data_IF_322353765090
#
_entry.id   IF_322353765090
#
_cell.length_a   1.000
_cell.length_b   1.000
_cell.length_c   1.000
_cell.angle_alpha   90.00
_cell.angle_beta   90.00
_cell.angle_gamma   90.00
#
_symmetry.space_group_name_H-M   'P 1'
#
loop_
_entity.id
_entity.type
_entity.pdbx_description
1 polymer ?
#
# COMPACT_ATOMS: atom_id res chain seq x y z
N UNK A 1 13.25 -28.60 -15.57
CA UNK A 1 11.77 -27.51 -14.65
C UNK A 1 11.60 -26.47 -15.44
N UNK A 2 10.17 -26.00 -16.09
CA UNK A 2 10.10 -24.82 -16.12
C UNK A 2 9.81 -23.81 -15.10
N UNK A 3 10.36 -22.88 -15.02
CA UNK A 3 9.98 -21.80 -14.19
C UNK A 3 8.61 -21.95 -14.11
N UNK A 4 7.80 -21.72 -12.53
CA UNK A 4 6.42 -21.25 -13.11
C UNK A 4 6.37 -19.70 -13.87
N UNK A 5 5.53 -19.81 -14.60
CA UNK A 5 5.70 -18.20 -15.05
C UNK A 5 4.04 -17.52 -14.45
N UNK A 6 4.94 -16.27 -13.88
CA UNK A 6 4.42 -15.43 -13.44
C UNK A 6 4.27 -14.40 -14.13
N UNK A 7 2.77 -13.91 -14.39
CA UNK A 7 2.71 -12.35 -15.01
C UNK A 7 2.15 -11.34 -14.00
N UNK A 8 2.79 -10.27 -14.24
CA UNK A 8 2.46 -9.38 -13.01
C UNK A 8 1.63 -7.99 -14.88
N UNK A 9 -0.07 -7.71 -13.67
CA UNK A 9 -0.14 -6.45 -14.72
C UNK A 9 -0.83 -5.59 -14.16
N UNK A 10 -1.44 -4.70 -14.44
CA UNK A 10 -2.69 -3.61 -14.05
C UNK A 10 -3.79 -4.10 -13.83
N UNK A 11 -4.20 -4.25 -12.65
CA UNK A 11 -5.59 -4.40 -12.21
C UNK A 11 -6.42 -3.61 -13.11
N UNK A 12 -7.95 -4.01 -13.49
CA UNK A 12 -8.65 -3.41 -13.82
C UNK A 12 -10.28 -3.68 -12.83
N UNK A 13 -11.13 -3.23 -13.54
CA UNK A 13 -12.72 -2.81 -12.48
C UNK A 13 -12.93 -4.18 -12.31
N UNK A 14 -12.85 -5.15 -13.32
CA UNK A 14 -13.36 -6.72 -12.85
C UNK A 14 -12.81 -7.22 -11.74
N UNK A 15 -11.05 -6.79 -11.71
CA UNK A 15 -10.46 -7.24 -10.37
C UNK A 15 -10.96 -7.16 -9.22
N UNK A 16 -12.00 -5.79 -8.71
CA UNK A 16 -11.94 -5.68 -7.85
C UNK A 16 -12.63 -6.85 -6.70
N UNK A 17 -13.14 -7.30 -6.68
CA UNK A 17 -13.76 -8.75 -5.85
C UNK A 17 -12.26 -8.97 -5.38
N UNK A 18 -11.37 -9.71 -6.08
CA UNK A 18 -10.13 -10.52 -6.23
C UNK A 18 -8.90 -9.51 -5.37
N UNK A 19 -9.28 -8.20 -5.38
CA UNK A 19 -8.73 -7.24 -4.76
C UNK A 19 -9.00 -7.15 -3.00
N UNK A 20 -10.28 -6.92 -3.51
CA UNK A 20 -11.05 -6.93 -1.64
C UNK A 20 -10.84 -8.38 -0.83
N UNK A 21 -10.32 -9.66 -1.84
CA UNK A 21 -9.99 -10.66 -1.53
C UNK A 21 -8.78 -10.83 -0.69
N UNK A 22 -7.60 -10.27 -1.33
CA UNK A 22 -6.62 -10.32 -0.85
C UNK A 22 -6.52 -9.04 0.09
N UNK A 23 -6.80 -8.19 0.21
CA UNK A 23 -6.93 -7.66 1.41
C UNK A 23 -7.14 -7.87 2.61
N UNK A 24 -8.46 -8.93 2.58
CA UNK A 24 -8.81 -9.44 3.61
C UNK A 24 -8.37 -10.76 4.22
N UNK A 25 -7.59 -11.92 3.33
CA UNK A 25 -6.18 -12.40 3.12
C UNK A 25 -5.37 -11.87 3.57
N UNK A 26 -5.17 -10.92 3.77
CA UNK A 26 -3.84 -9.80 4.18
C UNK A 26 -4.02 -9.59 5.45
N UNK A 27 -5.49 -8.80 6.17
CA UNK A 27 -6.21 -8.42 7.41
C UNK A 27 -6.01 -9.93 8.30
N UNK A 28 -6.21 -10.85 7.58
CA UNK A 28 -6.24 -12.22 8.36
C UNK A 28 -4.56 -12.40 8.94
N UNK A 29 -3.86 -12.69 8.21
CA UNK A 29 -2.51 -12.16 8.37
C UNK A 29 -1.50 -11.81 9.34
N UNK A 30 -2.29 -10.44 8.93
CA UNK A 30 -1.81 -9.75 10.00
C UNK A 30 -2.44 -9.63 11.09
N UNK A 31 -3.51 -10.45 11.38
CA UNK A 31 -4.16 -10.73 12.72
C UNK A 31 -5.10 -10.11 12.82
N UNK A 32 -5.72 -8.91 12.37
CA UNK A 32 -6.91 -7.82 11.76
C UNK A 32 -7.83 -8.51 11.33
N UNK A 33 -8.28 -9.43 11.52
CA UNK A 33 -9.33 -9.87 9.99
C UNK A 33 -10.44 -8.68 10.46
N UNK A 34 -10.79 -8.39 11.43
CA UNK A 34 -11.82 -7.82 11.54
C UNK A 34 -12.10 -6.03 11.45
N UNK A 35 -10.69 -5.88 11.26
CA UNK A 35 -10.17 -4.43 10.56
C UNK A 35 -10.59 -3.84 10.04
N UNK A 36 -11.10 -4.61 8.53
CA UNK A 36 -11.70 -4.45 6.95
C UNK A 36 -12.97 -4.14 6.78
N UNK A 37 -13.10 -2.85 7.17
CA UNK A 37 -14.71 -2.31 6.25
C UNK A 37 -14.93 -2.04 5.16
N UNK A 38 -13.86 -2.14 4.23
CA UNK A 38 -13.88 -2.20 2.59
C UNK A 38 -15.21 -2.96 2.49
N UNK A 39 -15.53 -2.18 1.44
CA UNK A 39 -16.62 -2.80 0.26
C UNK A 39 -16.42 -2.95 -0.71
N UNK A 40 -17.23 -3.45 -1.99
CA UNK A 40 -16.60 -3.96 -3.17
C UNK A 40 -17.14 -2.49 -4.37
N UNK A 41 -17.49 -1.65 -3.35
CA UNK A 41 -17.88 -0.28 -3.92
C UNK A 41 -17.01 0.82 -3.63
N UNK A 42 -16.33 1.02 -2.66
CA UNK A 42 -15.34 1.51 -2.16
C UNK A 42 -14.20 0.99 -3.28
N UNK A 43 -13.90 -0.10 -2.87
CA UNK A 43 -12.88 -0.36 -4.17
C UNK A 43 -12.88 0.24 -5.40
N UNK A 44 -14.65 0.00 -5.97
CA UNK A 44 -14.49 0.60 -7.46
C UNK A 44 -14.42 1.91 -7.61
N UNK A 45 -14.88 2.67 -6.27
CA UNK A 45 -15.16 3.59 -6.39
C UNK A 45 -13.69 4.72 -6.54
N UNK A 46 -12.68 3.95 -5.46
CA UNK A 46 -11.60 4.80 -5.44
C UNK A 46 -10.38 4.25 -6.31
N UNK A 47 -10.39 2.86 -6.96
CA UNK A 47 -9.67 2.44 -7.88
C UNK A 47 -10.06 2.81 -9.38
N UNK A 48 -11.37 3.11 -9.64
CA UNK A 48 -11.70 3.46 -11.35
C UNK A 48 -13.14 4.20 -11.30
N UNK A 49 -12.98 4.83 -10.14
CA UNK A 49 -14.45 6.30 -10.75
C UNK A 49 -13.12 7.68 -10.46
N UNK A 50 -14.27 8.57 -10.87
CA UNK A 50 -13.78 9.91 -11.44
C UNK A 50 -12.61 10.40 -10.27
N UNK A 51 -12.77 10.14 -9.47
CA UNK A 51 -11.31 10.70 -8.14
C UNK A 51 -10.32 9.23 -7.62
N UNK A 52 -9.55 8.71 -8.62
CA UNK A 52 -8.66 7.95 -8.25
C UNK A 52 -8.11 8.20 -6.87
N UNK A 53 -8.17 7.09 -5.92
CA UNK A 53 -7.14 7.64 -4.97
C UNK A 53 -5.92 6.32 -4.81
N UNK A 54 -6.06 5.11 -5.54
CA UNK A 54 -5.14 4.23 -5.95
C UNK A 54 -4.51 3.18 -6.83
N UNK A 55 -4.04 3.17 -6.82
CA UNK A 55 -3.28 1.80 -8.62
C UNK A 55 -2.91 0.37 -7.64
N UNK A 56 -3.79 -0.73 -8.64
CA UNK A 56 -3.24 -1.96 -7.73
C UNK A 56 -2.16 -2.95 -9.18
N UNK A 57 -1.37 -3.68 -8.90
CA UNK A 57 -0.99 -4.24 -9.87
C UNK A 57 -1.47 -6.29 -9.33
N UNK A 58 -1.80 -6.51 -10.05
CA UNK A 58 -1.92 -7.89 -10.08
C UNK A 58 -0.67 -9.05 -10.56
N UNK A 59 -0.66 -10.01 -9.52
CA UNK A 59 0.56 -11.38 -10.30
C UNK A 59 -0.78 -12.23 -10.29
N UNK A 60 -0.50 -12.77 -11.03
CA UNK A 60 -1.02 -14.23 -11.63
C UNK A 60 -0.43 -15.20 -11.84
N UNK A 61 -0.01 -16.66 -11.64
CA UNK A 61 0.92 -17.74 -11.49
C UNK A 61 0.18 -19.14 -11.71
N UNK A 62 0.10 -19.22 -13.27
CA UNK A 62 -0.49 -20.42 -13.86
C UNK A 62 -2.41 -20.09 -14.23
N UNK A 63 -2.36 -18.68 -14.49
CA UNK A 63 -3.46 -18.30 -14.70
C UNK A 63 -4.25 -18.15 -13.61
N UNK A 64 -4.00 -18.53 -12.62
CA UNK A 64 -4.58 -17.92 -11.55
C UNK A 64 -3.94 -17.01 -10.91
N UNK A 65 -4.81 -15.84 -10.09
CA UNK A 65 -4.48 -14.89 -8.69
C UNK A 65 -3.43 -15.34 -7.80
N UNK A 66 -2.92 -14.42 -7.69
CA UNK A 66 -1.59 -14.76 -6.96
C UNK A 66 -1.11 -14.05 -5.78
N UNK A 67 -1.30 -12.71 -6.29
CA UNK A 67 -0.92 -11.71 -4.66
C UNK A 67 -1.01 -10.53 -5.54
N UNK A 68 -1.07 -9.51 -4.95
CA UNK A 68 -0.96 -7.89 -5.52
C UNK A 68 -0.23 -7.10 -4.78
N UNK A 69 -0.35 -5.41 -5.36
CA UNK A 69 0.20 -4.49 -4.86
C UNK A 69 -0.68 -3.42 -5.21
N UNK A 70 -1.37 -2.58 -4.01
CA UNK A 70 -2.07 -2.01 -4.19
C UNK A 70 -1.12 -0.48 -3.54
N UNK A 71 -0.31 0.78 -4.47
CA UNK A 71 -0.36 1.58 -3.92
C UNK A 71 -0.68 3.31 -4.57
N UNK A 72 -0.16 4.30 -4.13
CA UNK A 72 -0.69 5.31 -3.85
C UNK A 72 0.89 6.31 -4.57
N UNK A 73 0.48 7.69 -4.70
CA UNK A 73 1.49 8.85 -4.92
C UNK A 73 1.62 9.41 -3.20
N UNK A 74 2.52 9.53 -2.66
CA UNK A 74 2.38 10.60 -1.85
C UNK A 74 3.84 11.74 -1.96
N UNK A 75 3.96 12.64 -1.11
CA UNK A 75 4.78 13.88 -1.51
C UNK A 75 6.04 14.01 -0.97
N UNK A 76 7.23 14.23 -1.29
CA UNK A 76 8.64 14.73 -0.17
C UNK A 76 8.99 16.45 -0.56
N UNK A 77 8.17 16.96 0.83
CA UNK A 77 8.80 18.24 0.65
C UNK A 77 10.24 18.67 0.60
N UNK A 78 11.03 17.97 1.29
CA UNK A 78 12.49 17.87 1.12
C UNK A 78 13.27 17.81 -0.23
N UNK A 79 12.33 16.61 -0.85
CA UNK A 79 13.06 16.23 -2.52
C UNK A 79 12.55 17.47 -3.45
N UNK A 80 10.91 17.76 -3.21
CA UNK A 80 10.47 18.69 -4.37
C UNK A 80 9.99 17.96 -5.23
N UNK A 81 9.92 16.26 -5.04
CA UNK A 81 9.10 15.01 -6.20
C UNK A 81 8.49 14.20 -4.88
N UNK A 82 7.16 13.97 -6.10
CA UNK A 82 6.54 12.60 -5.86
C UNK A 82 7.33 11.56 -5.36
N UNK A 83 6.36 10.81 -4.71
CA UNK A 83 7.56 9.15 -4.14
C UNK A 83 5.66 8.34 -4.52
N UNK A 84 6.29 7.10 -4.47
CA UNK A 84 5.13 6.55 -3.97
C UNK A 84 5.06 5.54 -2.62
N UNK A 85 3.75 5.36 -2.16
CA UNK A 85 3.73 4.32 -1.04
C UNK A 85 3.00 3.06 -1.33
N UNK A 86 3.18 2.17 -1.66
CA UNK A 86 3.06 0.79 -1.33
C UNK A 86 1.97 0.19 0.09
N UNK A 87 0.80 0.65 -0.29
CA UNK A 87 -0.42 0.38 1.09
C UNK A 87 0.53 -0.85 1.39
N UNK A 88 -0.62 -1.85 0.56
CA UNK A 88 -0.65 -3.28 0.25
C UNK A 88 0.30 -4.31 -0.57
N UNK A 89 0.90 -5.00 0.29
CA UNK A 89 2.05 -6.26 -0.60
C UNK A 89 1.44 -7.64 0.16
N UNK A 90 1.00 -8.24 -0.71
CA UNK A 90 0.60 -10.08 -0.44
C UNK A 90 0.98 -10.51 -1.66
N UNK A 91 1.50 -11.85 -1.34
CA UNK A 91 1.16 -12.95 -2.09
C UNK A 91 0.96 -14.18 -1.07
N UNK A 92 -0.53 -15.09 -1.73
CA UNK A 92 -0.92 -15.73 -1.31
C UNK A 92 -0.05 -17.27 -1.03
N UNK A 93 0.04 -17.47 0.54
CA UNK A 93 0.79 -19.11 0.96
C UNK A 93 1.31 -19.84 0.07
N UNK A 94 0.26 -20.33 -0.75
CA UNK A 94 0.77 -21.24 -2.07
C UNK A 94 1.34 -21.17 -3.08
N UNK A 95 1.88 -19.61 -3.29
CA UNK A 95 2.34 -18.77 -4.28
C UNK A 95 3.75 -18.34 -3.80
N UNK A 96 3.81 -18.29 -2.60
CA UNK A 96 5.67 -17.59 -2.00
C UNK A 96 6.69 -18.35 -2.37
N UNK A 97 7.70 -17.58 -2.07
CA UNK A 97 8.96 -18.02 -2.76
C UNK A 97 9.43 -18.48 -3.80
N UNK A 98 8.47 -18.29 -4.53
CA UNK A 98 8.84 -18.22 -6.23
C UNK A 98 9.12 -16.74 -7.16
N UNK A 99 9.31 -16.41 -6.09
CA UNK A 99 9.46 -14.22 -6.65
C UNK A 99 8.75 -13.65 -6.79
N UNK A 100 7.52 -13.64 -6.66
CA UNK A 100 6.59 -12.73 -6.74
C UNK A 100 6.09 -11.28 -6.15
N UNK A 101 6.48 -11.93 -4.66
CA UNK A 101 6.53 -10.66 -3.71
C UNK A 101 7.62 -9.45 -4.62
N UNK A 102 8.93 -9.92 -4.78
CA UNK A 102 9.74 -9.06 -5.67
C UNK A 102 9.95 -8.49 -6.80
N UNK A 103 8.78 -9.73 -7.82
CA UNK A 103 8.49 -9.20 -9.12
C UNK A 103 7.55 -7.44 -8.72
N UNK A 104 6.53 -8.14 -8.04
CA UNK A 104 5.23 -6.85 -7.95
C UNK A 104 6.33 -5.57 -7.48
N UNK A 105 7.16 -5.98 -6.10
CA UNK A 105 7.39 -4.28 -5.94
C UNK A 105 8.50 -3.96 -7.39
N UNK A 106 9.54 -4.77 -7.70
CA UNK A 106 10.68 -4.50 -8.94
C UNK A 106 9.03 -3.91 -9.95
N UNK A 107 8.11 -4.07 -10.24
CA UNK A 107 7.14 -3.77 -11.53
C UNK A 107 6.35 -1.92 -10.69
N UNK A 108 6.11 -2.09 -9.35
CA UNK A 108 6.16 -0.78 -8.93
C UNK A 108 7.10 0.12 -9.15
N UNK A 109 8.51 -0.01 -8.70
CA UNK A 109 9.94 0.59 -8.95
C UNK A 109 10.37 1.06 -10.50
N UNK A 110 9.50 0.14 -11.35
CA UNK A 110 9.60 1.05 -12.71
C UNK A 110 8.64 1.79 -12.93
N UNK A 111 7.51 1.86 -12.41
CA UNK A 111 6.74 2.98 -12.87
C UNK A 111 7.04 3.96 -12.27
N UNK A 112 7.80 3.86 -10.99
CA UNK A 112 8.21 4.90 -9.61
C UNK A 112 9.47 5.40 -10.89
N UNK A 113 10.08 4.77 -11.41
CA UNK A 113 11.05 5.52 -11.60
C UNK A 113 10.71 6.30 -13.25
N UNK A 114 9.45 5.35 -14.27
CA UNK A 114 9.21 6.30 -15.51
C UNK A 114 8.35 7.61 -15.18
N UNK A 115 7.79 7.74 -13.73
CA UNK A 115 6.92 8.90 -13.50
C UNK A 115 7.72 9.58 -12.87
N UNK A 116 9.25 9.64 -12.62
CA UNK A 116 10.03 10.61 -11.80
C UNK A 116 10.15 10.36 -10.49
N UNK A 117 9.62 9.43 -9.41
CA UNK A 117 9.50 9.36 -8.66
C UNK A 117 10.51 8.80 -7.89
N UNK A 118 11.21 9.20 -6.94
CA UNK A 118 13.12 9.03 -6.45
C UNK A 118 12.57 7.98 -5.16
N UNK A 119 11.36 7.30 -4.80
CA UNK A 119 11.09 6.62 -3.88
C UNK A 119 10.20 5.78 -3.79
N UNK A 120 10.12 4.84 -3.20
CA UNK A 120 9.45 3.68 -2.67
C UNK A 120 9.79 3.84 -1.11
N UNK A 121 8.01 3.91 -0.79
CA UNK A 121 8.07 3.73 0.84
C UNK A 121 6.86 2.75 1.10
N UNK A 122 6.81 2.03 2.21
CA UNK A 122 5.60 1.33 2.83
C UNK A 122 5.75 1.03 4.67
N UNK A 123 4.83 0.62 4.92
CA UNK A 123 5.35 -0.05 6.23
C UNK A 123 4.86 -1.77 6.65
N UNK A 124 5.80 -1.88 7.54
CA UNK A 124 5.66 -2.87 7.87
C UNK A 124 5.40 -3.09 9.54
N UNK A 125 4.66 -4.32 9.69
CA UNK A 125 4.92 -4.82 11.14
C UNK A 125 5.75 -5.11 11.79
N UNK A 126 6.27 -4.97 12.84
CA UNK A 126 7.72 -4.93 13.78
C UNK A 126 7.86 -6.11 13.73
N UNK A 127 6.52 -7.32 14.01
CA UNK A 127 6.92 -8.51 14.42
C UNK A 127 6.82 -9.35 13.27
N UNK A 128 6.94 -9.02 11.95
CA UNK A 128 6.88 -9.27 10.42
C UNK A 128 8.43 -9.55 10.13
N UNK A 129 9.03 -10.21 10.44
CA UNK A 129 10.90 -10.87 10.75
C UNK A 129 10.88 -10.99 9.03
N UNK A 130 10.02 -12.12 8.32
CA UNK A 130 10.06 -12.25 7.52
C UNK A 130 9.86 -11.60 6.05
N UNK A 131 9.29 -10.73 6.22
CA UNK A 131 8.84 -9.99 5.52
C UNK A 131 10.22 -8.34 5.81
N UNK A 132 10.45 -8.55 6.70
CA UNK A 132 11.27 -7.07 6.95
C UNK A 132 12.58 -7.74 6.23
N UNK A 133 12.98 -8.75 6.65
CA UNK A 133 14.19 -9.69 6.24
C UNK A 133 14.39 -9.47 4.50
N UNK A 134 13.08 -9.73 3.82
CA UNK A 134 13.17 -9.49 2.38
C UNK A 134 13.41 -8.65 1.92
N UNK A 135 12.41 -7.45 3.04
CA UNK A 135 12.75 -6.12 2.31
C UNK A 135 14.39 -5.71 2.34
N UNK A 136 15.08 -5.91 3.57
CA UNK A 136 16.15 -5.82 3.28
C UNK A 136 16.73 -5.94 2.35
N UNK A 137 16.75 -7.56 2.32
CA UNK A 137 17.67 -8.04 1.07
C UNK A 137 17.33 -7.06 -0.14
N UNK A 138 16.18 -6.63 -0.67
CA UNK A 138 16.55 -5.84 -1.81
C UNK A 138 16.55 -4.17 -1.58
N UNK A 139 17.32 -4.20 -0.54
CA UNK A 139 18.01 -2.75 -0.38
C UNK A 139 17.15 -1.37 0.45
N UNK A 140 16.06 -2.39 1.36
CA UNK A 140 15.23 -1.23 1.94
C UNK A 140 15.79 -0.89 3.31
N UNK A 141 15.73 0.33 3.73
CA UNK A 141 16.14 0.57 5.14
C UNK A 141 14.99 0.94 5.64
N UNK A 142 15.30 0.42 7.26
CA UNK A 142 14.21 1.05 7.83
C UNK A 142 14.83 1.92 8.21
N UNK A 143 13.11 3.14 8.74
CA UNK A 143 13.61 4.71 9.65
C UNK A 143 13.31 4.32 10.48
N UNK A 144 14.00 4.14 11.60
CA UNK A 144 13.92 3.62 13.18
C UNK A 144 13.54 4.92 13.81
N UNK A 145 14.34 6.12 13.02
CA UNK A 145 13.89 7.66 14.13
C UNK A 145 12.03 7.97 13.84
N UNK A 146 11.73 7.47 12.72
CA UNK A 146 10.17 8.07 12.39
C UNK A 146 9.27 7.02 13.10
N UNK A 147 8.19 7.65 13.73
CA UNK A 147 6.90 6.71 14.34
C UNK A 147 5.74 7.09 13.80
N UNK A 148 5.02 6.21 13.14
CA UNK A 148 3.79 6.43 12.87
C UNK A 148 2.44 7.20 13.30
N UNK A 149 2.03 8.20 13.14
CA UNK A 149 0.95 9.05 13.98
C UNK A 149 0.03 9.08 13.61
N UNK A 150 -1.36 8.35 14.09
CA UNK A 150 -2.93 8.28 13.51
C UNK A 150 -3.77 9.00 14.64
N UNK A 151 -5.01 9.76 13.81
CA UNK A 151 -5.82 9.91 14.12
C UNK A 151 -7.30 9.83 13.75
N UNK A 152 -7.95 9.09 14.09
CA UNK A 152 -9.30 8.45 13.25
C UNK A 152 -10.48 8.36 14.15
N UNK A 153 -11.58 8.08 13.36
CA UNK A 153 -13.44 8.40 14.12
C UNK A 153 -13.71 9.40 14.94
N UNK A 154 -13.90 9.24 16.02
CA UNK A 154 -14.66 10.19 17.05
C UNK A 154 -13.13 10.75 17.32
N UNK A 155 -12.02 10.91 17.63
CA UNK A 155 -10.88 11.52 17.81
C UNK A 155 -10.68 12.57 16.55
N UNK A 156 -10.79 12.19 15.47
CA UNK A 156 -10.62 13.05 13.95
C UNK A 156 -11.60 14.41 14.08
N UNK A 157 -12.91 13.85 13.96
CA UNK A 157 -13.94 14.62 14.66
C UNK A 157 -13.85 15.77 15.47
N UNK A 158 -13.60 15.45 16.58
CA UNK A 158 -13.23 15.99 17.91
C UNK A 158 -12.21 17.10 17.71
N UNK A 159 -10.95 17.01 16.71
CA UNK A 159 -10.16 17.83 16.28
C UNK A 159 -10.81 18.60 15.10
N UNK A 160 -11.42 17.90 14.18
CA UNK A 160 -12.07 18.86 13.05
C UNK A 160 -12.78 19.99 13.79
N UNK A 161 -13.79 19.77 14.66
CA UNK A 161 -14.95 20.96 15.70
C UNK A 161 -14.13 22.12 16.39
N UNK A 162 -12.78 21.88 16.43
CA UNK A 162 -11.80 22.69 17.29
C UNK A 162 -11.58 23.89 16.33
N UNK A 163 -11.37 23.42 15.23
CA UNK A 163 -11.34 24.69 13.75
C UNK A 163 -12.25 25.62 13.85
N UNK A 164 -13.54 25.24 14.24
CA UNK A 164 -15.19 25.90 14.32
C UNK A 164 -15.50 26.67 15.62
N UNK A 165 -14.35 26.76 16.11
CA UNK A 165 -14.52 27.46 17.49
C UNK A 165 -13.41 28.52 17.77
N UNK A 166 -12.66 28.69 17.29
CA UNK A 166 -11.46 29.66 16.92
C UNK A 166 -11.17 30.78 16.18
N UNK A 167 -11.90 32.35 16.04
CA UNK A 167 -11.72 32.93 15.82
C UNK A 167 -10.25 33.39 16.20
N UNK A 168 -8.73 32.94 15.77
CA UNK A 168 -7.88 33.19 15.75
C UNK A 168 -6.65 32.38 15.80
N UNK A 169 -6.63 32.47 14.37
CA UNK A 169 -5.22 30.98 13.94
C UNK A 169 -3.82 31.85 14.95
N UNK A 170 -3.45 31.08 16.19
CA UNK A 170 -2.35 31.25 16.59
C UNK A 170 -1.00 30.31 15.60
N UNK A 171 -0.74 31.10 14.46
CA UNK A 171 0.69 30.41 13.53
C UNK A 171 1.25 29.23 14.78
N UNK A 172 1.11 28.11 14.59
CA UNK A 172 2.05 27.07 15.39
C UNK A 172 3.69 27.27 15.22
N UNK A 173 4.15 28.05 16.21
CA UNK A 173 5.72 27.99 16.01
C UNK A 173 6.34 26.87 15.28
N UNK A 174 7.48 27.10 14.30
CA UNK A 174 8.08 25.72 13.51
C UNK A 174 8.36 24.88 14.69
N UNK A 175 8.27 23.90 14.83
CA UNK A 175 8.59 22.48 15.21
C UNK A 175 10.05 21.81 14.35
#
# INVERSE_FOLDING_TARGET
MKRPMHVIRPATSEDAPEILAFIRELALYEREPDAVRASLSDILRDGWGPQKRFHCLLAESDGAPAGFALYFHNYSTWRGHAGIHVEDLYVRPAYRRRGIGKALLAAVAAIAIDEGCPRLQWDVLEWNTPAITFYEAIGAKRLMEWRTMRISDSALSLLASASSSGSSVDSPGAL
#
